data_IF_453303658427
#
_entry.id   IF_453303658427
#
_cell.length_a   1.000
_cell.length_b   1.000
_cell.length_c   1.000
_cell.angle_alpha   90.00
_cell.angle_beta   90.00
_cell.angle_gamma   90.00
#
_symmetry.space_group_name_H-M   'P 1'
#
loop_
_entity.id
_entity.type
_entity.pdbx_description
1 polymer ?
#
# COMPACT_ATOMS: atom_id res chain seq x y z
N UNK A 1 89.12 -34.55 0.10
CA UNK A 1 88.28 -33.14 -0.69
C UNK A 1 86.65 -33.62 -1.43
N UNK A 2 86.79 -35.15 -1.79
CA UNK A 2 85.65 -35.67 -2.38
C UNK A 2 84.46 -35.90 -1.29
N UNK A 3 84.76 -36.56 -0.07
CA UNK A 3 83.53 -37.10 1.04
C UNK A 3 82.93 -35.72 1.14
N UNK A 4 83.26 -34.13 1.49
CA UNK A 4 83.30 -33.06 1.48
C UNK A 4 81.99 -32.71 1.19
N UNK A 5 81.96 -33.22 -0.06
CA UNK A 5 81.03 -32.29 -1.31
C UNK A 5 80.30 -33.49 -1.16
N UNK A 6 80.20 -34.79 -0.83
CA UNK A 6 79.14 -35.92 -1.01
C UNK A 6 78.25 -35.58 0.20
N UNK A 7 78.88 -35.37 1.32
CA UNK A 7 77.80 -34.84 2.58
C UNK A 7 77.08 -33.79 2.39
N UNK A 8 77.63 -32.60 1.44
CA UNK A 8 76.68 -31.76 1.16
C UNK A 8 75.55 -31.86 0.05
N UNK A 9 75.45 -32.37 -0.71
CA UNK A 9 74.83 -33.09 -1.58
C UNK A 9 73.52 -34.13 -0.80
N UNK A 10 74.06 -34.80 -0.04
CA UNK A 10 73.21 -35.59 0.69
C UNK A 10 72.13 -34.51 1.97
N UNK A 11 72.78 -33.38 2.38
CA UNK A 11 72.05 -32.73 3.34
C UNK A 11 71.01 -31.99 2.36
N UNK A 12 71.08 -31.70 1.06
CA UNK A 12 70.46 -30.57 -0.12
C UNK A 12 69.39 -31.44 -0.40
N UNK A 13 69.24 -32.63 -0.39
CA UNK A 13 68.42 -33.87 -0.51
C UNK A 13 67.15 -34.13 0.22
N UNK A 14 67.14 -34.18 1.45
CA UNK A 14 66.36 -34.19 2.29
C UNK A 14 65.45 -32.69 2.88
N UNK A 15 65.90 -31.39 2.18
CA UNK A 15 64.94 -29.84 2.20
C UNK A 15 63.89 -29.87 1.74
N UNK A 16 63.79 -31.00 0.15
CA UNK A 16 62.13 -31.01 -0.51
C UNK A 16 61.19 -31.33 0.20
N UNK A 17 61.21 -30.90 1.19
CA UNK A 17 59.52 -30.64 1.86
C UNK A 17 58.80 -29.92 0.94
N UNK A 18 58.07 -30.50 0.46
CA UNK A 18 56.93 -29.59 -0.29
C UNK A 18 55.59 -28.69 0.62
N UNK A 19 55.83 -27.35 0.63
CA UNK A 19 54.85 -26.86 1.57
C UNK A 19 53.42 -27.11 0.38
N UNK A 20 53.07 -27.78 1.44
CA UNK A 20 51.44 -27.95 0.79
C UNK A 20 50.50 -26.31 0.96
N UNK A 21 50.47 -25.80 -0.38
CA UNK A 21 50.04 -24.64 -0.32
C UNK A 21 48.43 -24.58 0.48
N UNK A 22 48.58 -23.64 1.63
CA UNK A 22 46.79 -23.95 2.12
C UNK A 22 46.14 -23.28 0.81
N UNK A 23 45.20 -23.76 0.41
CA UNK A 23 44.00 -23.28 -0.30
C UNK A 23 43.34 -22.70 0.70
N UNK A 24 43.27 -21.11 0.62
CA UNK A 24 42.98 -20.20 1.46
C UNK A 24 41.63 -19.86 0.54
N UNK A 25 40.32 -20.17 0.72
CA UNK A 25 38.95 -19.67 0.07
C UNK A 25 38.66 -18.20 0.91
N UNK A 26 38.63 -17.30 0.47
CA UNK A 26 38.17 -16.40 0.57
C UNK A 26 36.80 -15.74 0.27
N UNK A 27 35.87 -15.77 1.38
CA UNK A 27 34.42 -16.12 1.52
C UNK A 27 34.29 -14.72 1.27
N UNK A 28 33.61 -13.76 0.44
CA UNK A 28 33.05 -12.50 0.28
C UNK A 28 31.76 -12.81 0.62
N UNK A 29 30.74 -12.01 1.21
CA UNK A 29 29.41 -11.67 0.98
C UNK A 29 29.02 -10.31 1.87
N UNK A 30 28.00 -9.93 0.51
CA UNK A 30 27.65 -8.56 0.85
C UNK A 30 26.32 -8.49 0.73
N UNK A 31 25.76 -8.19 2.00
CA UNK A 31 24.16 -7.90 2.22
C UNK A 31 24.14 -5.99 1.73
N UNK A 32 23.41 -6.34 1.05
CA UNK A 32 22.62 -5.58 0.12
C UNK A 32 21.16 -5.16 1.14
N UNK A 33 21.10 -4.77 1.93
CA UNK A 33 19.60 -4.33 2.56
C UNK A 33 18.53 -3.71 1.45
N UNK A 34 17.29 -3.24 2.03
CA UNK A 34 16.10 -2.89 1.62
C UNK A 34 16.72 -0.96 0.92
N UNK A 35 16.78 -1.46 -0.06
CA UNK A 35 16.94 -0.16 -0.41
C UNK A 35 16.14 0.99 -1.00
N UNK A 36 14.87 1.30 -0.16
CA UNK A 36 14.05 1.50 -0.64
C UNK A 36 14.50 3.29 -0.65
N UNK A 37 13.65 3.67 -1.66
CA UNK A 37 14.20 5.24 -1.88
C UNK A 37 13.41 6.02 -0.99
N UNK A 38 14.27 6.93 -0.69
CA UNK A 38 13.26 7.98 0.54
C UNK A 38 11.85 8.71 -0.44
N UNK A 39 10.98 8.29 0.07
CA UNK A 39 9.59 8.94 -0.56
C UNK A 39 9.35 10.35 0.09
N UNK A 40 8.76 11.62 -0.33
CA UNK A 40 8.42 12.66 0.14
C UNK A 40 7.16 12.63 0.23
N UNK A 41 6.41 12.86 1.21
CA UNK A 41 4.88 12.33 1.17
C UNK A 41 4.55 13.42 2.33
N UNK A 42 3.59 14.14 1.45
CA UNK A 42 2.81 15.43 2.28
C UNK A 42 1.47 14.82 2.42
N UNK A 43 0.99 14.69 3.77
CA UNK A 43 0.14 14.38 4.58
C UNK A 43 -0.69 15.61 4.60
N UNK A 44 -1.96 15.67 4.11
CA UNK A 44 -3.01 16.66 4.65
C UNK A 44 -3.52 16.47 5.88
N UNK A 45 -3.66 16.75 7.00
CA UNK A 45 -4.19 16.52 8.36
C UNK A 45 -5.57 16.46 7.92
N UNK A 46 -6.41 15.77 8.57
CA UNK A 46 -8.15 15.62 8.50
C UNK A 46 -8.48 16.76 9.46
N UNK A 47 -9.43 17.50 9.04
CA UNK A 47 -9.99 18.41 9.84
C UNK A 47 -11.30 17.99 10.13
N UNK A 48 -11.49 17.59 11.74
CA UNK A 48 -12.83 16.85 12.08
C UNK A 48 -14.05 18.60 12.10
N UNK A 49 -14.99 17.93 11.70
CA UNK A 49 -16.22 19.21 11.37
C UNK A 49 -16.52 19.66 12.89
N UNK A 50 -16.52 21.19 12.79
CA UNK A 50 -16.82 21.53 14.52
C UNK A 50 -18.23 21.47 14.92
N UNK A 51 -19.05 20.87 13.86
CA UNK A 51 -20.31 20.47 14.68
C UNK A 51 -21.30 19.52 13.72
N UNK A 52 -21.94 18.00 14.21
CA UNK A 52 -22.68 17.70 13.92
C UNK A 52 -24.15 17.93 14.00
N UNK A 53 -24.20 19.10 14.89
CA UNK A 53 -25.34 20.28 14.78
C UNK A 53 -25.82 21.04 13.60
N UNK A 54 -25.10 21.35 12.20
CA UNK A 54 -25.24 22.05 11.55
C UNK A 54 -26.20 20.95 10.68
N UNK A 55 -26.17 19.56 10.67
CA UNK A 55 -27.15 18.70 10.22
C UNK A 55 -28.20 17.99 10.95
N UNK A 56 -28.14 18.42 12.58
CA UNK A 56 -29.73 18.18 12.91
C UNK A 56 -30.75 19.46 13.07
N UNK A 57 -30.41 20.68 12.28
CA UNK A 57 -30.82 21.40 11.42
C UNK A 57 -31.97 21.08 10.69
N UNK A 58 -33.34 20.50 11.92
CA UNK A 58 -34.50 19.64 11.45
C UNK A 58 -34.62 19.25 9.85
N UNK A 59 -34.46 18.31 9.29
CA UNK A 59 -35.00 17.89 8.37
C UNK A 59 -36.19 18.54 8.12
N UNK A 60 -37.37 19.13 7.19
CA UNK A 60 -38.16 19.54 7.46
C UNK A 60 -39.56 18.20 6.78
N UNK A 61 -40.25 17.93 8.06
CA UNK A 61 -41.15 16.83 7.55
C UNK A 61 -41.84 16.62 6.36
N UNK A 62 -41.99 18.22 5.69
CA UNK A 62 -42.07 17.58 4.58
C UNK A 62 -40.89 16.73 3.25
N UNK A 63 -39.62 16.28 4.00
CA UNK A 63 -38.84 15.38 2.98
C UNK A 63 -39.89 13.92 3.10
N UNK A 64 -40.68 13.74 4.09
CA UNK A 64 -40.97 12.49 4.74
C UNK A 64 -42.68 12.37 3.72
N UNK A 65 -43.58 13.62 2.92
CA UNK A 65 -44.38 13.33 2.66
C UNK A 65 -43.85 13.53 0.78
N UNK A 66 -42.64 13.92 0.47
CA UNK A 66 -42.27 14.09 -0.51
C UNK A 66 -41.49 12.88 -1.48
N UNK A 67 -41.27 12.21 -0.37
CA UNK A 67 -39.89 11.01 -0.66
C UNK A 67 -41.33 9.93 -0.20
N UNK A 68 -42.54 9.73 0.34
CA UNK A 68 -43.11 9.04 0.85
C UNK A 68 -42.95 7.71 -0.60
N UNK A 69 -43.18 6.72 -0.65
CA UNK A 69 -43.83 5.91 -1.41
C UNK A 69 -45.16 5.82 -1.84
N UNK A 70 -45.38 6.20 -3.37
CA UNK A 70 -46.90 6.04 -4.28
C UNK A 70 -46.75 5.68 -5.13
N UNK A 71 -47.66 4.93 -5.22
CA UNK A 71 -48.02 4.00 -6.48
C UNK A 71 -48.08 4.69 -7.76
N UNK A 72 -47.72 4.38 -8.95
CA UNK A 72 -47.54 5.15 -9.92
C UNK A 72 -48.96 5.67 -11.03
N UNK A 73 -50.34 4.28 -10.33
CA UNK A 73 -51.60 4.27 -10.66
C UNK A 73 -52.45 5.49 -10.01
N UNK A 74 -51.81 5.53 -8.67
CA UNK A 74 -52.62 6.26 -7.72
C UNK A 74 -52.40 7.81 -7.56
N UNK A 75 -50.76 7.94 -7.94
CA UNK A 75 -50.79 9.64 -8.52
C UNK A 75 -51.16 10.05 -10.18
N UNK A 76 -50.99 9.08 -11.17
CA UNK A 76 -51.89 10.10 -12.37
C UNK A 76 -53.49 9.73 -12.06
N UNK A 77 -54.23 8.84 -10.89
CA UNK A 77 -55.54 9.18 -10.48
C UNK A 77 -56.01 10.64 -9.52
N UNK A 78 -55.00 10.89 -8.76
CA UNK A 78 -54.88 12.00 -8.62
C UNK A 78 -54.59 13.46 -9.19
N UNK A 79 -53.68 13.28 -9.72
CA UNK A 79 -52.94 14.35 -10.93
C UNK A 79 -54.96 14.54 -11.89
N UNK A 80 -55.59 13.43 -11.75
CA UNK A 80 -56.28 13.94 -13.10
C UNK A 80 -57.69 14.17 -12.16
N UNK A 81 -58.04 14.14 -11.01
CA UNK A 81 -58.51 14.83 -10.13
C UNK A 81 -58.94 16.07 -9.92
N UNK A 82 -57.56 16.69 -9.72
CA UNK A 82 -56.81 17.87 -9.41
C UNK A 82 -57.39 18.72 -10.29
N UNK A 83 -56.90 18.36 -11.52
CA UNK A 83 -57.22 18.99 -12.94
C UNK A 83 -58.89 18.78 -12.98
N UNK A 84 -59.58 18.07 -12.80
CA UNK A 84 -61.09 17.83 -13.01
C UNK A 84 -61.63 19.13 -12.06
N UNK A 85 -61.05 18.97 -10.98
CA UNK A 85 -61.48 20.53 -10.05
C UNK A 85 -61.36 21.75 -10.68
N UNK A 86 -60.48 21.81 -10.62
CA UNK A 86 -59.59 23.12 -11.34
C UNK A 86 -60.94 23.67 -12.58
N UNK A 87 -61.28 22.70 -13.73
CA UNK A 87 -61.93 22.72 -14.81
C UNK A 87 -63.56 23.03 -13.83
N UNK A 88 -63.78 22.42 -13.39
CA UNK A 88 -64.99 22.64 -12.45
C UNK A 88 -65.10 23.80 -11.93
N UNK A 89 -63.87 24.51 -11.01
CA UNK A 89 -63.98 25.90 -10.62
C UNK A 89 -63.96 26.96 -11.03
N UNK A 90 -63.84 26.63 -12.82
CA UNK A 90 -63.02 27.64 -13.96
C UNK A 90 -64.20 27.89 -14.30
N UNK A 91 -65.65 27.16 -13.76
CA UNK A 91 -67.21 27.01 -14.87
C UNK A 91 -67.82 28.13 -13.93
#
# INVERSE_FOLDING_TARGET
>A
MKKLLQYGALLAALSGGGAAAEDVIELESTVIGNQEQPKVLYIIPWKQADSLARLDGGLPQTIGDVFAHRDYSEFQREIKLLRSNEEEEAN
#
